data_IF_225515085145
#
_entry.id   IF_225515085145
#
_cell.length_a   1.000
_cell.length_b   1.000
_cell.length_c   1.000
_cell.angle_alpha   90.00
_cell.angle_beta   90.00
_cell.angle_gamma   90.00
#
_symmetry.space_group_name_H-M   'P 1'
#
loop_
_entity.id
_entity.type
_entity.pdbx_description
1 polymer ?
#
# COMPACT_ATOMS: atom_id res chain seq x y z
N UNK A 1 -28.81 -26.48 -22.25
CA UNK A 1 -27.93 -26.87 -21.60
C UNK A 1 -26.56 -25.84 -21.17
N UNK A 2 -26.73 -24.64 -20.36
CA UNK A 2 -25.66 -23.63 -20.37
C UNK A 2 -26.06 -22.94 -19.07
N UNK A 3 -26.68 -23.88 -18.00
CA UNK A 3 -26.76 -23.21 -16.51
C UNK A 3 -25.99 -23.93 -15.29
N UNK A 4 -24.93 -24.65 -15.90
CA UNK A 4 -24.44 -25.22 -14.60
C UNK A 4 -22.37 -25.24 -14.54
N UNK A 5 -22.23 -24.21 -15.78
CA UNK A 5 -20.94 -23.61 -15.07
C UNK A 5 -20.53 -22.20 -13.91
N UNK A 6 -21.78 -21.71 -13.61
CA UNK A 6 -21.39 -20.57 -12.65
C UNK A 6 -21.66 -21.18 -10.93
N UNK A 7 -22.14 -22.30 -11.19
CA UNK A 7 -22.21 -23.32 -9.91
C UNK A 7 -20.91 -23.89 -8.80
N UNK A 8 -19.81 -24.29 -9.98
CA UNK A 8 -18.70 -24.71 -9.54
C UNK A 8 -17.77 -23.78 -9.40
N UNK A 9 -17.55 -22.50 -9.76
CA UNK A 9 -16.91 -21.44 -9.65
C UNK A 9 -17.36 -20.53 -7.85
N UNK A 10 -18.73 -21.16 -7.15
CA UNK A 10 -18.90 -20.35 -6.14
C UNK A 10 -18.71 -21.76 -5.15
N UNK A 11 -18.81 -23.13 -5.18
CA UNK A 11 -18.03 -24.11 -4.82
C UNK A 11 -16.57 -23.60 -3.94
N UNK A 12 -15.74 -22.98 -5.15
CA UNK A 12 -14.53 -23.23 -5.06
C UNK A 12 -14.07 -22.28 -3.95
N UNK A 13 -14.76 -20.85 -4.03
CA UNK A 13 -14.14 -20.12 -3.07
C UNK A 13 -14.91 -20.26 -1.80
N UNK A 14 -15.43 -20.79 -1.64
CA UNK A 14 -16.12 -21.32 -0.33
C UNK A 14 -15.08 -22.76 0.88
N UNK A 15 -14.31 -23.14 -0.17
CA UNK A 15 -13.35 -24.51 0.85
C UNK A 15 -12.19 -23.64 1.23
N UNK A 16 -12.37 -22.24 1.78
CA UNK A 16 -10.90 -21.77 2.33
C UNK A 16 -11.46 -21.23 3.44
N UNK A 17 -12.37 -22.08 4.35
CA UNK A 17 -12.79 -21.29 6.04
C UNK A 17 -11.61 -22.61 6.97
N UNK A 18 -10.28 -22.25 7.52
CA UNK A 18 -9.40 -22.27 8.08
C UNK A 18 -9.90 -21.50 9.82
N UNK A 19 -10.19 -22.38 11.12
CA UNK A 19 -10.70 -21.36 12.26
C UNK A 19 -9.61 -20.71 12.68
N UNK A 20 -10.33 -19.25 13.53
CA UNK A 20 -9.73 -18.95 14.72
C UNK A 20 -8.26 -17.57 14.80
N UNK A 21 -8.78 -16.78 14.56
CA UNK A 21 -8.01 -15.54 15.37
C UNK A 21 -7.46 -14.49 14.56
N UNK A 22 -7.42 -13.18 15.04
CA UNK A 22 -6.72 -12.00 14.56
C UNK A 22 -7.67 -11.33 13.54
N UNK A 23 -8.72 -10.03 13.74
CA UNK A 23 -8.66 -9.11 13.12
C UNK A 23 -7.49 -8.35 11.86
N UNK A 24 -7.91 -8.95 10.30
CA UNK A 24 -6.98 -8.98 9.75
C UNK A 24 -7.41 -7.86 8.82
N UNK A 25 -6.74 -6.63 8.13
CA UNK A 25 -6.94 -5.89 7.08
C UNK A 25 -7.37 -6.63 6.05
N UNK A 26 -7.13 -7.59 5.54
CA UNK A 26 -7.61 -8.76 4.40
C UNK A 26 -9.25 -8.69 4.50
N UNK A 27 -10.17 -8.59 5.18
CA UNK A 27 -11.29 -8.84 5.12
C UNK A 27 -11.93 -7.52 4.88
N UNK A 28 -11.47 -6.18 4.90
CA UNK A 28 -11.81 -5.29 4.35
C UNK A 28 -11.64 -5.19 2.95
N UNK A 29 -10.42 -5.71 2.19
CA UNK A 29 -10.56 -5.54 0.42
C UNK A 29 -11.69 -6.80 0.18
N UNK A 30 -11.72 -7.53 0.84
CA UNK A 30 -12.64 -8.98 0.41
C UNK A 30 -14.12 -8.49 0.11
N UNK A 31 -14.70 -7.81 1.87
CA UNK A 31 -16.04 -7.16 1.71
C UNK A 31 -16.30 -6.32 0.85
N UNK A 32 -15.19 -5.70 -0.01
CA UNK A 32 -15.59 -4.30 -1.02
C UNK A 32 -15.69 -5.01 -2.62
N UNK A 33 -14.95 -6.44 -2.44
CA UNK A 33 -14.77 -7.23 -3.76
C UNK A 33 -15.76 -8.19 -4.34
N UNK A 34 -16.53 -8.37 -3.06
CA UNK A 34 -17.65 -9.24 -2.77
C UNK A 34 -18.96 -9.07 -3.32
N UNK A 35 -19.30 -8.03 -3.34
CA UNK A 35 -20.57 -7.60 -3.56
C UNK A 35 -20.48 -6.93 -5.44
N UNK A 36 -19.25 -6.77 -6.17
CA UNK A 36 -18.97 -6.27 -7.22
C UNK A 36 -19.22 -7.98 -8.28
N UNK A 37 -19.30 -9.03 -8.14
CA UNK A 37 -20.08 -10.20 -8.64
C UNK A 37 -20.93 -9.69 -9.49
N UNK A 38 -21.78 -10.07 -8.08
CA UNK A 38 -23.34 -10.22 -8.05
C UNK A 38 -23.99 -9.09 -8.94
N UNK A 39 -23.52 -7.84 -8.72
CA UNK A 39 -24.13 -6.58 -9.79
C UNK A 39 -23.64 -6.88 -10.71
N UNK A 40 -22.48 -7.27 -11.12
CA UNK A 40 -21.84 -7.51 -12.46
C UNK A 40 -23.20 -9.22 -13.05
N UNK A 41 -23.00 -10.14 -12.66
CA UNK A 41 -24.05 -10.85 -13.48
C UNK A 41 -25.35 -10.18 -13.53
N UNK A 42 -26.24 -9.35 -12.47
CA UNK A 42 -27.14 -9.10 -12.70
C UNK A 42 -27.71 -7.82 -13.93
N UNK A 43 -26.30 -7.01 -14.14
CA UNK A 43 -26.38 -6.10 -15.24
C UNK A 43 -25.87 -6.91 -16.59
N UNK A 44 -25.22 -8.08 -16.51
CA UNK A 44 -25.09 -8.71 -17.97
C UNK A 44 -26.17 -9.16 -18.67
N UNK A 45 -27.37 -9.43 -17.30
CA UNK A 45 -28.73 -10.46 -18.36
C UNK A 45 -29.10 -8.68 -18.75
N UNK A 46 -28.75 -8.11 -18.68
CA UNK A 46 -30.25 -7.00 -19.27
C UNK A 46 -29.80 -6.19 -20.43
N UNK A 47 -28.26 -5.93 -20.56
CA UNK A 47 -27.87 -4.95 -21.63
C UNK A 47 -26.48 -5.64 -22.48
N UNK A 48 -25.89 -6.91 -21.92
CA UNK A 48 -24.84 -7.42 -22.54
C UNK A 48 -23.57 -7.06 -21.85
N UNK A 49 -22.66 -8.46 -21.66
CA UNK A 49 -21.74 -8.37 -20.86
C UNK A 49 -20.56 -6.89 -21.01
N UNK A 50 -20.72 -6.23 -21.86
CA UNK A 50 -19.57 -5.12 -22.66
C UNK A 50 -19.35 -4.52 -21.61
N UNK A 51 -20.47 -3.59 -20.83
CA UNK A 51 -20.17 -2.24 -20.27
C UNK A 51 -19.99 -2.97 -18.77
N UNK A 52 -20.22 -4.05 -18.12
CA UNK A 52 -20.12 -4.86 -16.84
C UNK A 52 -18.93 -5.32 -16.37
N UNK A 53 -18.23 -5.46 -17.53
CA UNK A 53 -16.55 -6.28 -17.37
C UNK A 53 -15.93 -4.74 -17.08
N UNK A 54 -15.69 -3.81 -18.52
CA UNK A 54 -15.31 -2.77 -18.15
C UNK A 54 -15.56 -2.17 -16.85
N UNK A 55 -16.51 -1.90 -16.44
CA UNK A 55 -16.62 -1.23 -14.94
C UNK A 55 -16.28 -1.88 -13.60
N UNK A 56 -16.09 -3.57 -14.25
CA UNK A 56 -15.53 -4.31 -13.17
C UNK A 56 -14.15 -4.27 -13.33
N UNK A 57 -13.27 -3.91 -14.39
CA UNK A 57 -12.50 -3.94 -14.39
C UNK A 57 -11.74 -2.26 -13.93
N UNK A 58 -12.40 -1.57 -14.10
CA UNK A 58 -11.98 -0.03 -13.34
C UNK A 58 -12.24 0.08 -11.75
N UNK A 59 -12.94 -0.33 -11.10
CA UNK A 59 -13.40 -0.80 -9.93
C UNK A 59 -12.43 -1.65 -9.16
N UNK A 60 -11.95 -2.71 -9.96
CA UNK A 60 -10.98 -3.87 -9.29
C UNK A 60 -10.07 -2.97 -9.22
N UNK A 61 -9.04 -2.09 -9.99
CA UNK A 61 -8.08 -1.44 -10.39
C UNK A 61 -8.10 -0.45 -9.61
N UNK A 62 -9.04 0.70 -9.56
CA UNK A 62 -9.21 1.37 -8.59
C UNK A 62 -9.19 1.00 -7.13
N UNK A 63 -9.77 -0.24 -6.49
CA UNK A 63 -9.45 -0.55 -5.34
C UNK A 63 -8.57 -1.12 -5.24
N UNK A 64 -7.83 -1.53 -5.97
CA UNK A 64 -6.43 -2.05 -5.65
C UNK A 64 -5.90 -0.86 -5.24
N UNK A 65 -5.14 0.02 -5.87
CA UNK A 65 -4.46 1.42 -6.19
C UNK A 65 -4.96 2.01 -5.00
N UNK A 66 -5.80 1.93 -4.41
CA UNK A 66 -6.25 3.03 -3.11
C UNK A 66 -5.99 1.92 -1.80
N UNK A 67 -5.97 0.74 -1.61
CA UNK A 67 -5.63 0.02 -1.19
C UNK A 67 -4.15 0.21 -1.21
N UNK A 68 -3.54 -0.50 -2.52
CA UNK A 68 -1.81 -0.35 -2.16
C UNK A 68 -1.60 1.16 -2.34
N UNK A 69 -1.89 2.31 -2.39
CA UNK A 69 -1.81 3.76 -1.99
C UNK A 69 -1.53 3.96 -0.52
N UNK A 70 -2.85 3.45 -0.08
CA UNK A 70 -3.01 3.69 1.43
C UNK A 70 -2.27 2.41 2.14
N UNK A 71 -1.57 1.64 1.98
CA UNK A 71 -0.14 0.96 2.27
C UNK A 71 0.61 1.56 2.33
N UNK A 72 1.25 1.99 1.01
CA UNK A 72 2.48 2.91 0.93
C UNK A 72 2.40 4.08 1.66
N UNK A 73 1.41 4.38 1.74
CA UNK A 73 1.51 5.82 2.70
C UNK A 73 1.73 5.44 4.30
N UNK A 74 0.65 4.47 4.68
CA UNK A 74 1.31 3.80 6.10
C UNK A 74 2.84 3.50 6.34
N UNK A 75 3.34 2.60 5.28
CA UNK A 75 4.57 2.62 5.42
C UNK A 75 5.62 4.20 5.36
N UNK A 76 5.24 5.09 4.56
CA UNK A 76 6.29 6.05 4.62
C UNK A 76 6.02 6.71 5.78
N UNK A 77 4.79 6.93 6.36
CA UNK A 77 4.66 7.51 7.73
C UNK A 77 5.11 6.73 9.03
N UNK A 78 5.36 5.56 8.95
CA UNK A 78 5.93 4.53 9.82
C UNK A 78 7.13 4.44 9.83
N UNK A 79 8.02 4.77 8.40
CA UNK A 79 9.21 4.81 8.13
C UNK A 79 9.77 6.26 8.96
N UNK A 80 9.00 7.33 8.62
CA UNK A 80 9.06 8.86 9.27
C UNK A 80 9.08 9.02 11.04
N UNK A 81 7.70 8.12 11.24
CA UNK A 81 7.91 8.11 12.97
C UNK A 81 9.15 7.49 13.53
N UNK A 82 9.39 6.00 12.73
CA UNK A 82 10.51 5.00 13.46
C UNK A 82 12.17 6.13 13.10
N UNK A 83 11.93 7.08 12.43
CA UNK A 83 13.54 7.54 12.39
C UNK A 83 13.36 8.77 13.11
N UNK A 84 12.21 9.34 13.47
CA UNK A 84 12.11 10.36 14.53
C UNK A 84 12.62 9.77 15.98
N UNK A 85 11.64 8.87 16.19
CA UNK A 85 12.24 7.76 17.49
C UNK A 85 13.78 7.61 17.96
N UNK A 86 13.80 6.69 16.34
CA UNK A 86 15.37 6.27 16.43
C UNK A 86 16.55 7.82 16.87
N UNK A 87 16.20 8.76 16.31
CA UNK A 87 17.09 10.21 16.84
C UNK A 87 16.80 10.51 18.19
N UNK A 88 15.66 10.70 18.71
CA UNK A 88 15.82 11.08 20.28
C UNK A 88 16.47 9.59 20.92
N UNK A 89 16.43 8.33 20.51
CA UNK A 89 17.05 7.66 21.27
C UNK A 89 18.28 8.01 21.64
N UNK A 90 18.74 8.49 20.50
CA UNK A 90 20.03 8.21 20.38
C UNK A 90 20.56 9.89 20.88
N UNK A 91 20.02 10.57 20.89
CA UNK A 91 20.08 12.11 21.41
C UNK A 91 20.01 11.69 22.88
N UNK A 92 19.39 11.00 23.59
CA UNK A 92 19.16 10.48 25.11
C UNK A 92 20.29 9.94 25.24
N UNK A 93 20.36 8.78 24.51
CA UNK A 93 21.91 7.88 24.78
C UNK A 93 23.11 8.69 24.58
N UNK A 94 23.36 9.58 23.69
CA UNK A 94 24.43 10.44 24.11
C UNK A 94 24.32 11.37 24.95
N UNK A 95 23.23 11.60 25.70
CA UNK A 95 23.64 12.71 27.02
C UNK A 95 23.33 11.60 28.43
N UNK A 96 23.67 10.72 28.50
CA UNK A 96 24.00 9.63 29.59
C UNK A 96 22.65 9.15 29.49
N UNK A 97 21.27 8.99 29.34
CA UNK A 97 20.52 8.25 29.33
C UNK A 97 20.53 6.90 29.44
N UNK A 98 19.85 6.27 29.78
CA UNK A 98 19.21 4.68 29.30
C UNK A 98 18.67 4.60 28.25
N UNK A 99 19.09 3.84 27.46
CA UNK A 99 17.62 3.34 26.47
C UNK A 99 16.67 2.92 26.83
N UNK A 100 16.43 2.18 28.41
CA UNK A 100 15.46 2.72 28.49
C UNK A 100 14.13 3.93 28.80
N UNK A 101 15.52 4.76 29.51
CA UNK A 101 14.30 5.98 30.21
C UNK A 101 14.06 6.72 28.75
N UNK A 102 15.08 6.95 28.03
CA UNK A 102 14.72 6.94 26.40
C UNK A 102 13.17 7.05 25.79
N UNK A 103 13.25 5.56 25.72
CA UNK A 103 11.74 4.73 25.15
C UNK A 103 10.18 5.56 26.55
N UNK A 104 10.52 5.46 27.73
CA UNK A 104 9.71 6.23 28.73
C UNK A 104 9.54 7.79 28.02
N UNK A 105 10.36 8.52 27.81
CA UNK A 105 9.96 9.63 27.36
C UNK A 105 9.29 9.88 26.05
N UNK A 106 9.47 8.70 25.06
CA UNK A 106 8.45 8.54 23.92
C UNK A 106 7.34 8.16 23.73
N UNK A 107 6.89 7.68 24.85
CA UNK A 107 5.39 7.58 24.82
C UNK A 107 4.50 8.40 24.91
N UNK A 108 4.89 9.67 25.04
CA UNK A 108 4.02 10.78 25.30
C UNK A 108 3.90 11.74 23.60
N UNK A 109 5.09 11.23 22.88
CA UNK A 109 4.82 12.24 21.39
C UNK A 109 4.61 11.60 19.87
N UNK A 110 4.69 10.27 20.43
CA UNK A 110 4.60 9.16 19.16
C UNK A 110 3.36 9.17 19.22
N UNK A 111 2.91 8.95 17.29
CA UNK A 111 1.99 8.31 16.94
C UNK A 111 1.15 7.54 17.90
N UNK A 112 -0.26 7.37 18.01
CA UNK A 112 -0.54 6.37 18.95
C UNK A 112 -0.33 4.93 18.22
N UNK A 113 -0.37 4.57 17.49
CA UNK A 113 0.04 2.96 17.21
C UNK A 113 1.81 2.43 17.71
N UNK A 114 2.40 3.73 17.27
CA UNK A 114 3.98 3.32 17.82
C UNK A 114 3.67 4.02 19.49
N UNK A 115 3.17 4.63 20.10
CA UNK A 115 3.51 5.00 21.55
C UNK A 115 2.51 3.69 22.21
N UNK A 116 1.86 3.05 21.65
CA UNK A 116 0.88 1.52 22.13
C UNK A 116 2.38 0.21 22.18
N UNK A 117 3.31 0.33 21.13
CA UNK A 117 4.50 0.08 21.00
C UNK A 117 5.88 -0.11 22.24
N UNK A 118 5.71 1.26 22.30
CA UNK A 118 6.49 1.82 23.30
C UNK A 118 6.32 1.68 24.72
N UNK A 119 4.83 2.03 24.84
CA UNK A 119 4.28 1.72 26.27
C UNK A 119 4.70 0.03 27.03
N UNK A 120 4.40 -1.29 25.15
CA UNK A 120 4.77 -2.30 25.78
C UNK A 120 5.97 -2.54 25.96
N UNK A 121 7.08 -1.83 25.24
CA UNK A 121 8.20 -1.88 25.68
C UNK A 121 8.73 -1.68 27.08
N UNK A 122 8.30 -0.54 27.07
CA UNK A 122 8.48 0.08 28.74
C UNK A 122 8.43 -0.99 29.88
N UNK A 123 6.73 -0.95 29.43
CA UNK A 123 5.82 -2.60 30.43
C UNK A 123 7.48 -3.53 31.00
N UNK A 124 7.70 -4.31 29.66
CA UNK A 124 8.89 -5.10 29.74
C UNK A 124 9.94 -5.14 30.03
N UNK A 125 10.68 -3.52 29.95
CA UNK A 125 11.91 -3.19 30.41
C UNK A 125 11.69 -2.91 32.09
N UNK A 126 10.75 -2.80 32.88
CA UNK A 126 10.12 -2.88 34.23
C UNK A 126 10.23 -4.55 34.61
N UNK A 127 10.38 -5.16 33.94
CA UNK A 127 10.32 -7.19 34.09
C UNK A 127 11.56 -7.29 33.71
N UNK A 128 12.53 -6.45 33.40
CA UNK A 128 14.21 -6.90 33.72
C UNK A 128 14.77 -7.66 32.03
N UNK A 129 13.44 -6.99 31.07
CA UNK A 129 13.43 -7.31 29.49
C UNK A 129 14.24 -6.07 28.72
N UNK A 130 15.18 -6.80 28.18
CA UNK A 130 15.84 -5.84 27.08
C UNK A 130 14.85 -5.12 25.73
N UNK A 131 14.44 -3.46 26.13
CA UNK A 131 13.00 -3.14 25.04
C UNK A 131 13.50 -3.55 23.83
N UNK A 132 14.27 -3.56 23.04
CA UNK A 132 14.17 -3.85 21.94
C UNK A 132 13.45 -5.44 21.41
N UNK A 133 13.27 -6.05 22.59
CA UNK A 133 12.01 -7.25 22.71
C UNK A 133 11.16 -7.17 22.07
N UNK A 134 10.31 -6.44 23.00
CA UNK A 134 9.31 -5.30 22.65
C UNK A 134 9.08 -5.13 20.90
N UNK A 135 9.96 -4.68 20.42
CA UNK A 135 10.37 -4.21 18.92
C UNK A 135 10.07 -5.81 17.98
N UNK A 136 10.37 -6.61 18.49
CA UNK A 136 11.09 -7.57 17.05
C UNK A 136 10.02 -7.79 16.49
N UNK A 137 8.86 -7.91 16.96
CA UNK A 137 7.64 -8.18 16.49
C UNK A 137 6.77 -7.34 16.05
N UNK A 138 7.25 -6.00 16.08
CA UNK A 138 6.24 -5.16 15.68
C UNK A 138 5.64 -5.04 14.13
N UNK A 139 3.99 -4.88 14.59
CA UNK A 139 3.28 -5.52 13.42
C UNK A 139 3.61 -4.48 12.06
N UNK A 140 3.47 -4.66 11.04
CA UNK A 140 3.05 -3.55 9.50
C UNK A 140 2.59 -2.77 10.23
N UNK A 141 2.53 -1.47 9.85
CA UNK A 141 4.21 -1.21 8.37
C UNK A 141 5.82 -0.70 9.16
N UNK A 142 5.87 -0.81 10.76
CA UNK A 142 6.97 -1.30 11.25
C UNK A 142 7.67 -1.73 10.89
N UNK A 143 8.08 -2.21 9.82
CA UNK A 143 9.55 -3.23 9.54
C UNK A 143 10.57 -2.54 9.99
N UNK A 144 10.82 -0.96 9.80
CA UNK A 144 12.06 -0.43 10.26
C UNK A 144 12.91 -0.59 11.66
N UNK A 145 11.75 -0.82 12.48
CA UNK A 145 11.60 -0.59 13.54
C UNK A 145 11.96 -2.09 14.04
N UNK A 146 11.17 -3.12 13.16
CA UNK A 146 12.05 -4.50 13.37
C UNK A 146 13.22 -4.57 13.19
N UNK A 147 13.66 -3.85 12.23
CA UNK A 147 14.89 -4.11 11.98
C UNK A 147 16.01 -3.55 12.81
N UNK A 148 15.22 -2.31 13.28
CA UNK A 148 16.57 -1.63 14.14
C UNK A 148 16.42 -2.53 15.46
N UNK A 149 15.52 -3.05 16.17
CA UNK A 149 15.26 -3.59 16.91
C UNK A 149 16.17 -5.38 16.94
N UNK A 150 16.05 -5.93 15.92
CA UNK A 150 17.24 -6.89 15.99
C UNK A 150 18.44 -6.52 16.00
N UNK A 151 19.03 -5.44 14.99
CA UNK A 151 20.06 -5.19 15.34
C UNK A 151 20.41 -4.74 16.80
N UNK A 152 19.64 -3.85 17.53
CA UNK A 152 19.64 -3.73 19.00
C UNK A 152 19.85 -5.16 19.79
N UNK A 153 19.75 -5.52 19.68
CA UNK A 153 19.98 -7.19 20.24
C UNK A 153 21.32 -7.84 19.83
N UNK A 154 21.82 -7.66 19.16
CA UNK A 154 22.87 -8.06 18.47
C UNK A 154 23.74 -7.06 19.04
N UNK A 155 23.76 -5.74 19.08
CA UNK A 155 24.27 -5.00 19.91
C UNK A 155 24.81 -4.72 21.19
N UNK A 156 23.57 -5.36 22.17
CA UNK A 156 23.23 -5.31 23.79
C UNK A 156 24.10 -6.76 23.99
N UNK A 157 23.99 -7.93 22.97
CA UNK A 157 24.70 -9.26 23.15
C UNK A 157 26.16 -9.31 22.83
N UNK A 158 26.40 -8.22 22.23
CA UNK A 158 28.13 -7.93 21.57
C UNK A 158 29.00 -6.59 22.29
N UNK A 159 28.14 -6.10 22.75
CA UNK A 159 28.55 -4.59 23.91
C UNK A 159 29.06 -4.06 22.60
N UNK A 160 28.55 -3.58 21.44
CA UNK A 160 28.74 -2.73 20.80
C UNK A 160 28.02 -1.69 21.11
N UNK A 161 28.85 -0.51 20.75
CA UNK A 161 28.04 0.67 20.77
C UNK A 161 26.32 1.30 19.91
N UNK A 162 25.44 1.25 21.35
CA UNK A 162 24.07 0.89 20.39
C UNK A 162 23.70 2.72 19.62
N UNK A 163 24.30 3.65 20.21
CA UNK A 163 24.05 4.58 19.48
C UNK A 163 24.33 4.93 17.80
N UNK A 164 25.53 4.33 17.65
CA UNK A 164 26.04 4.54 16.53
C UNK A 164 25.60 3.67 15.52
N UNK A 165 24.75 2.72 15.83
CA UNK A 165 24.27 1.79 15.35
C UNK A 165 23.06 2.09 14.76
N UNK A 166 22.12 2.61 16.17
CA UNK A 166 21.04 3.24 15.90
C UNK A 166 21.02 4.55 15.11
N UNK A 167 21.71 5.21 15.30
CA UNK A 167 22.35 6.70 14.28
C UNK A 167 22.36 6.49 12.62
N UNK A 168 23.38 4.92 12.79
CA UNK A 168 23.50 4.76 11.08
C UNK A 168 22.15 4.06 10.39
N UNK A 169 21.24 3.71 11.31
CA UNK A 169 20.03 3.12 10.70
C UNK A 169 19.05 3.97 11.24
N UNK A 170 18.81 5.33 11.53
CA UNK A 170 18.50 6.38 11.33
C UNK A 170 18.69 7.07 9.73
N UNK A 171 19.82 7.58 9.58
CA UNK A 171 20.64 7.85 8.24
C UNK A 171 19.59 7.32 7.16
N UNK A 172 20.23 5.48 7.41
CA UNK A 172 19.65 4.92 6.29
C UNK A 172 18.23 4.94 6.05
N UNK A 173 16.95 5.27 6.63
CA UNK A 173 15.94 5.76 6.75
C UNK A 173 15.77 6.83 6.26
N UNK A 174 16.16 7.97 6.59
CA UNK A 174 16.01 9.18 6.33
C UNK A 174 16.91 8.99 4.60
N UNK A 175 17.97 8.68 4.18
CA UNK A 175 18.22 8.64 2.78
C UNK A 175 16.83 7.88 2.31
N UNK A 176 16.84 6.83 2.25
CA UNK A 176 15.38 6.44 1.45
C UNK A 176 14.09 7.08 1.31
N UNK A 177 14.20 8.08 2.31
CA UNK A 177 12.73 8.67 2.38
C UNK A 177 13.18 9.70 1.63
N UNK A 178 14.56 10.31 1.85
CA UNK A 178 14.72 11.97 1.05
C UNK A 178 14.73 11.34 -0.66
N UNK A 179 15.37 10.01 -1.11
CA UNK A 179 15.48 9.21 -2.01
C UNK A 179 13.88 9.65 -2.99
N UNK A 180 12.85 8.48 -2.11
CA UNK A 180 12.12 8.98 -2.55
C UNK A 180 11.14 9.87 -2.68
N UNK A 181 11.08 11.31 -1.87
CA UNK A 181 10.62 12.41 -2.23
C UNK A 181 11.68 13.38 -3.71
N UNK A 182 12.80 12.86 -3.38
CA UNK A 182 13.32 13.20 -4.77
C UNK A 182 12.67 12.99 -5.63
N UNK A 183 12.89 11.33 -6.00
CA UNK A 183 12.29 10.49 -6.99
C UNK A 183 10.94 11.56 -7.18
N UNK A 184 9.77 11.70 -6.51
CA UNK A 184 8.80 11.63 -6.66
C UNK A 184 8.90 13.11 -7.15
N UNK A 185 9.45 14.30 -6.69
CA UNK A 185 9.76 15.29 -7.18
C UNK A 185 10.22 15.75 -8.98
N UNK A 186 11.09 14.77 -9.59
CA UNK A 186 11.61 14.53 -10.36
C UNK A 186 10.66 14.08 -11.42
N UNK A 187 9.62 13.37 -10.87
CA UNK A 187 9.07 12.62 -12.06
C UNK A 187 7.39 13.73 -11.77
N UNK A 188 7.73 14.77 -11.49
CA UNK A 188 5.84 15.54 -11.50
C UNK A 188 5.61 16.14 -12.51
N UNK A 189 6.82 16.38 -13.68
CA UNK A 189 6.96 16.54 -14.98
C UNK A 189 6.08 15.95 -15.84
N UNK A 190 6.90 14.97 -15.94
CA UNK A 190 6.26 13.64 -16.41
C UNK A 190 4.78 13.02 -16.19
N UNK A 191 4.11 13.29 -14.69
CA UNK A 191 2.86 12.72 -14.58
C UNK A 191 2.42 13.82 -14.42
N UNK A 192 2.51 15.37 -15.05
CA UNK A 192 1.58 16.29 -15.72
C UNK A 192 1.37 16.45 -17.24
N UNK A 193 1.98 15.76 -17.33
CA UNK A 193 2.19 15.00 -19.19
C UNK A 193 1.02 13.95 -19.44
N UNK A 194 1.46 12.70 -18.36
CA UNK A 194 0.84 11.88 -18.64
C UNK A 194 -0.91 12.24 -18.22
N UNK A 195 -0.97 12.78 -17.20
CA UNK A 195 -2.61 13.36 -16.61
C UNK A 195 -3.50 14.20 -18.14
N UNK A 196 -2.88 15.02 -18.31
CA UNK A 196 -2.90 15.44 -19.84
C UNK A 196 -3.50 14.87 -20.78
N UNK A 197 -2.41 13.44 -21.30
CA UNK A 197 -2.21 12.68 -22.94
C UNK A 197 -3.96 11.51 -22.10
N UNK A 198 -3.83 11.47 -20.98
CA UNK A 198 -4.98 10.26 -20.44
C UNK A 198 -6.21 10.84 -20.01
N UNK A 199 -6.15 12.36 -20.24
CA UNK A 199 -7.84 13.44 -20.49
C UNK A 199 -7.76 13.01 -22.01
N UNK A 200 -7.44 13.04 -22.99
CA UNK A 200 -7.48 13.62 -24.01
C UNK A 200 -8.48 12.18 -24.52
N UNK A 201 -8.71 11.38 -24.13
CA UNK A 201 -10.25 9.88 -24.67
C UNK A 201 -11.51 10.74 -24.16
N UNK A 202 -10.97 11.16 -23.45
CA UNK A 202 -12.43 12.27 -22.67
C UNK A 202 -13.12 13.61 -23.44
N UNK A 203 -11.43 14.18 -23.69
CA UNK A 203 -11.86 15.48 -24.80
C UNK A 203 -12.32 14.87 -26.16
N UNK A 204 -11.54 13.64 -26.57
CA UNK A 204 -12.40 13.32 -28.04
C UNK A 204 -13.71 12.62 -27.62
N UNK A 205 -14.11 12.21 -26.65
CA UNK A 205 -15.73 11.66 -26.11
C UNK A 205 -16.63 12.76 -26.55
N UNK A 206 -16.09 14.07 -25.67
CA UNK A 206 -16.60 15.29 -25.62
C UNK A 206 -17.03 16.04 -26.93
N UNK A 207 -15.78 16.51 -27.82
CA UNK A 207 -15.76 16.75 -29.23
C UNK A 207 -17.13 15.76 -29.67
N UNK A 208 -16.77 14.42 -29.72
CA UNK A 208 -18.21 13.60 -30.58
C UNK A 208 -18.93 13.96 -30.30
N UNK A 209 -19.58 13.86 -28.55
CA UNK A 209 -20.55 14.06 -29.04
C UNK A 209 -21.23 15.45 -29.20
N UNK A 210 -20.34 16.89 -28.84
CA UNK A 210 -20.80 17.92 -29.62
C UNK A 210 -21.04 17.74 -30.99
N UNK A 211 -20.28 17.22 -31.80
CA UNK A 211 -20.29 16.96 -33.58
C UNK A 211 -22.06 15.81 -33.50
N UNK A 212 -22.45 16.01 -32.43
CA UNK A 212 -23.96 14.67 -32.84
C UNK A 212 -23.95 13.31 -32.41
N UNK A 213 -22.28 13.30 -32.73
CA UNK A 213 -22.15 11.38 -32.44
C UNK A 213 -23.28 11.35 -31.13
N UNK A 214 -23.58 10.09 -31.28
CA UNK A 214 -24.34 9.06 -30.23
C UNK A 214 -23.27 8.06 -29.45
N UNK A 215 -22.22 8.39 -29.18
CA UNK A 215 -20.68 7.72 -28.32
C UNK A 215 -21.39 6.96 -27.62
N UNK A 216 -22.04 7.13 -26.83
CA UNK A 216 -22.76 6.32 -25.36
C UNK A 216 -23.70 5.28 -26.25
N UNK A 217 -24.69 5.54 -27.16
CA UNK A 217 -25.70 4.36 -27.59
C UNK A 217 -24.98 3.10 -28.30
N UNK A 218 -23.98 3.80 -28.82
CA UNK A 218 -23.25 3.06 -29.67
C UNK A 218 -22.53 1.41 -28.89
N UNK A 219 -21.46 2.51 -27.87
CA UNK A 219 -20.69 1.68 -26.85
C UNK A 219 -21.41 0.58 -25.98
N UNK A 220 -22.71 1.35 -25.27
CA UNK A 220 -23.38 0.25 -24.75
C UNK A 220 -24.79 -0.49 -25.90
N UNK A 221 -25.33 -0.10 -27.18
CA UNK A 221 -26.00 -1.14 -27.30
C UNK A 221 -25.41 -1.47 -28.89
N UNK A 222 -24.30 -1.58 -28.96
CA UNK A 222 -23.64 -2.66 -30.38
C UNK A 222 -22.64 -3.41 -29.62
N UNK A 223 -22.56 -4.53 -30.04
CA UNK A 223 -21.74 -5.77 -29.54
C UNK A 223 -20.41 -5.51 -30.20
N UNK A 224 -19.84 -4.86 -31.30
CA UNK A 224 -18.96 -3.86 -31.77
C UNK A 224 -18.33 -2.76 -30.80
N UNK A 225 -19.33 -2.09 -30.33
CA UNK A 225 -19.12 -0.93 -28.93
C UNK A 225 -18.56 -1.64 -27.90
N UNK A 226 -19.26 -3.17 -27.28
CA UNK A 226 -18.50 -3.24 -26.36
C UNK A 226 -17.58 -3.80 -26.63
N UNK A 227 -17.15 -4.58 -27.22
CA UNK A 227 -16.13 -5.41 -27.48
C UNK A 227 -15.22 -4.30 -27.46
N UNK A 228 -14.86 -3.30 -28.22
CA UNK A 228 -13.96 -1.77 -28.47
C UNK A 228 -13.93 -1.22 -26.66
N UNK A 229 -14.92 -1.10 -26.22
CA UNK A 229 -14.82 -0.64 -24.94
C UNK A 229 -13.95 -1.47 -23.96
N UNK A 230 -14.34 -2.55 -24.07
CA UNK A 230 -13.34 -3.68 -23.42
C UNK A 230 -11.96 -3.75 -23.85
N UNK A 231 -11.83 -3.33 -24.75
CA UNK A 231 -10.02 -3.51 -25.03
C UNK A 231 -9.86 -2.46 -25.08
N UNK A 232 -10.65 -1.04 -24.77
CA UNK A 232 -9.63 -0.02 -25.06
C UNK A 232 -9.83 0.24 -23.16
N UNK A 233 -10.35 -0.33 -22.19
CA UNK A 233 -10.72 -0.41 -20.64
C UNK A 233 -9.02 -1.32 -20.53
N UNK A 234 -9.17 -2.50 -20.98
CA UNK A 234 -8.19 -3.16 -20.19
C UNK A 234 -6.89 -3.06 -21.34
N UNK A 235 -6.51 -2.45 -22.41
CA UNK A 235 -5.41 -1.88 -22.52
C UNK A 235 -4.71 -0.37 -21.34
N UNK A 236 -5.84 0.47 -20.93
CA UNK A 236 -5.47 1.21 -19.76
C UNK A 236 -5.20 1.42 -18.61
N UNK A 237 -5.89 -0.47 -18.26
CA UNK A 237 -5.66 -0.85 -16.77
C UNK A 237 -3.99 -1.73 -17.08
N UNK A 238 -4.03 -1.89 -18.28
CA UNK A 238 -2.66 -2.76 -18.31
C UNK A 238 -1.36 -1.55 -18.39
N UNK A 239 -1.90 -0.07 -18.91
CA UNK A 239 -0.91 0.65 -18.91
C UNK A 239 -0.77 1.03 -17.19
N UNK A 240 -1.13 1.41 -16.53
CA UNK A 240 -1.37 1.92 -15.29
C UNK A 240 -0.75 0.98 -14.29
N UNK A 241 -0.60 -0.35 -15.08
CA UNK A 241 -0.13 -1.62 -14.25
C UNK A 241 1.32 -1.51 -14.26
N UNK A 242 1.44 -1.52 -16.02
CA UNK A 242 3.05 -1.47 -16.31
C UNK A 242 3.85 -0.25 -15.82
N UNK A 243 3.44 0.77 -15.83
CA UNK A 243 3.99 2.01 -15.28
C UNK A 243 4.06 2.20 -13.89
N UNK A 244 3.39 1.40 -12.88
CA UNK A 244 3.73 0.96 -11.37
C UNK A 244 4.58 0.05 -11.32
N UNK A 245 4.62 -0.60 -12.39
CA UNK A 245 5.89 -1.53 -12.33
C UNK A 245 7.46 -1.07 -12.98
N UNK A 246 7.32 -0.21 -13.83
CA UNK A 246 8.71 0.39 -14.02
C UNK A 246 8.92 1.29 -12.90
N UNK A 247 8.07 1.83 -12.18
CA UNK A 247 8.35 2.97 -10.94
C UNK A 247 9.04 2.22 -9.91
N UNK A 248 7.96 1.19 -10.05
CA UNK A 248 8.75 0.48 -8.75
C UNK A 248 10.02 -0.35 -9.05
N UNK A 249 10.44 -0.96 -10.16
CA UNK A 249 11.60 -1.24 -10.59
C UNK A 249 12.85 -0.13 -10.06
N UNK A 250 12.29 0.81 -11.06
CA UNK A 250 13.82 2.06 -11.07
C UNK A 250 14.29 2.78 -9.51
N UNK A 251 13.05 2.12 -8.45
CA UNK A 251 13.12 2.49 -7.06
C UNK A 251 13.98 1.02 -6.12
N UNK A 252 14.25 -0.22 -7.11
CA UNK A 252 15.12 -1.11 -6.46
C UNK A 252 16.48 -1.39 -6.78
N UNK A 253 16.65 -1.13 -8.30
CA UNK A 253 17.84 -0.50 -9.30
C UNK A 253 18.56 0.26 -8.65
N UNK A 254 18.63 1.05 -8.11
CA UNK A 254 19.04 2.27 -7.76
C UNK A 254 19.87 2.04 -5.36
N UNK A 255 18.80 1.14 -5.15
CA UNK A 255 19.30 0.45 -4.03
C UNK A 255 20.29 -0.73 -3.83
N UNK A 256 20.72 -0.72 -4.83
CA UNK A 256 21.55 -2.01 -4.73
C UNK A 256 23.02 -1.55 -5.26
N UNK A 257 23.48 -0.46 -5.64
CA UNK A 257 24.86 0.63 -5.94
C UNK A 257 25.09 0.99 -5.09
#
# INVERSE_FOLDING_TARGET
MLGIIPLIFVCVVCSTSGPASRLNSSRLSMLVLLPIPVLIVTFVVIRGPGLAIALAMILTLSGWKIVRSRKNRAGTAAAEATSKMLGSIVGDVRAGATPHEAIVHLTHDAPVALAELCTLAAHRCASGVTPAAAFVDAPEPYRDLRAAARLWLIADQRGIALAGLLEHMQHRIEARLRHARATSAALQGAQATALILSALPLAGLAMGTAMGARPWQFLTGSMLGQSMLVIGVFLACSGVVWVDWIVAGAARERGAK
#
